data_IF_519576526320
#
_entry.id   IF_519576526320
#
_cell.length_a   1.000
_cell.length_b   1.000
_cell.length_c   1.000
_cell.angle_alpha   90.00
_cell.angle_beta   90.00
_cell.angle_gamma   90.00
#
_symmetry.space_group_name_H-M   'P 1'
#
loop_
_entity.id
_entity.type
_entity.pdbx_description
1 polymer ?
#
# COMPACT_ATOMS: atom_id res chain seq x y z
N UNK A 1 -22.32 -33.76 23.28
CA UNK A 1 -23.06 -33.09 22.30
C UNK A 1 -22.28 -31.90 22.21
N UNK A 2 -21.38 -31.22 23.51
CA UNK A 2 -20.54 -29.89 23.63
C UNK A 2 -19.02 -29.83 22.95
N UNK A 3 -18.48 -30.97 22.79
CA UNK A 3 -16.73 -31.51 22.80
C UNK A 3 -16.67 -31.22 21.29
N UNK A 4 -17.42 -31.71 20.14
CA UNK A 4 -17.32 -31.55 18.73
C UNK A 4 -16.94 -30.45 18.42
N UNK A 5 -18.33 -29.59 18.91
CA UNK A 5 -17.87 -27.76 17.64
C UNK A 5 -16.92 -26.64 18.22
N UNK A 6 -16.20 -27.62 19.45
CA UNK A 6 -15.15 -26.74 19.83
C UNK A 6 -13.76 -27.00 19.17
N UNK A 7 -13.68 -28.72 18.76
CA UNK A 7 -12.72 -29.17 18.02
C UNK A 7 -13.18 -28.72 16.25
N UNK A 8 -14.02 -28.44 16.27
CA UNK A 8 -14.49 -27.92 14.78
C UNK A 8 -14.30 -26.33 14.81
N UNK A 9 -14.67 -25.51 15.47
CA UNK A 9 -13.81 -24.36 15.52
C UNK A 9 -12.37 -23.85 15.57
N UNK A 10 -11.66 -24.93 16.71
CA UNK A 10 -10.37 -24.45 16.30
C UNK A 10 -9.83 -25.29 15.38
N UNK A 11 -10.11 -26.55 14.91
CA UNK A 11 -9.87 -27.04 13.25
C UNK A 11 -10.17 -25.78 12.02
N UNK A 12 -11.09 -25.11 11.76
CA UNK A 12 -11.44 -24.06 11.00
C UNK A 12 -10.45 -22.76 10.89
N UNK A 13 -9.74 -22.55 12.53
CA UNK A 13 -9.16 -21.28 12.63
C UNK A 13 -7.89 -21.93 12.04
N UNK A 14 -7.79 -23.53 12.48
CA UNK A 14 -5.89 -23.59 12.05
C UNK A 14 -6.21 -23.73 10.51
N UNK A 15 -6.84 -24.20 9.88
CA UNK A 15 -6.98 -24.55 8.41
C UNK A 15 -7.24 -22.95 7.70
N UNK A 16 -8.03 -22.24 7.95
CA UNK A 16 -7.72 -20.77 7.77
C UNK A 16 -6.25 -19.62 7.71
N UNK A 17 -5.52 -20.26 8.94
CA UNK A 17 -4.11 -19.89 8.94
C UNK A 17 -3.23 -20.73 8.16
N UNK A 18 -3.89 -21.92 7.69
CA UNK A 18 -2.36 -22.73 7.27
C UNK A 18 -2.81 -22.60 5.66
N UNK A 19 -3.81 -22.48 5.16
CA UNK A 19 -4.66 -22.00 3.92
C UNK A 19 -4.52 -20.82 3.55
N UNK A 20 -3.87 -19.66 4.31
CA UNK A 20 -3.48 -18.38 4.28
C UNK A 20 -2.00 -18.43 3.50
N UNK A 21 -1.26 -18.15 2.56
CA UNK A 21 0.09 -18.96 2.44
C UNK A 21 0.53 -17.58 1.94
N UNK A 22 2.04 -17.57 2.12
CA UNK A 22 3.11 -16.19 1.82
C UNK A 22 2.23 -15.13 0.63
N UNK A 23 1.11 -16.07 -0.01
CA UNK A 23 0.33 -15.08 -1.42
C UNK A 23 -0.17 -13.79 -0.66
N UNK A 24 -0.99 -13.52 0.23
CA UNK A 24 -1.91 -13.21 1.01
C UNK A 24 -0.71 -12.06 1.71
N UNK A 25 0.25 -12.02 2.47
CA UNK A 25 1.41 -11.21 2.55
C UNK A 25 1.65 -10.26 1.26
N UNK A 26 1.97 -11.01 0.61
CA UNK A 26 2.86 -10.19 -0.80
C UNK A 26 1.20 -9.40 -1.00
N UNK A 27 0.05 -10.16 -1.08
CA UNK A 27 -0.73 -9.21 -2.25
C UNK A 27 -1.27 -8.23 -1.41
N UNK A 28 -1.48 -8.19 0.21
CA UNK A 28 -1.39 -7.05 0.68
C UNK A 28 -0.09 -5.93 0.52
N UNK A 29 1.05 -6.19 0.60
CA UNK A 29 2.26 -5.77 0.43
C UNK A 29 1.99 -4.92 -0.97
N UNK A 30 1.46 -5.63 -1.95
CA UNK A 30 1.44 -5.11 -3.45
C UNK A 30 0.34 -3.78 -3.20
N UNK A 31 -0.75 -4.03 -2.53
CA UNK A 31 -2.10 -3.64 -3.02
C UNK A 31 -1.57 -1.95 -2.26
N UNK A 32 -0.80 -2.23 -1.09
CA UNK A 32 -0.54 -0.93 0.21
C UNK A 32 0.67 -0.21 -0.81
N UNK A 33 1.25 -0.72 -2.01
CA UNK A 33 2.42 -0.30 -2.93
C UNK A 33 1.84 0.81 -4.32
N UNK A 34 0.52 -0.59 -4.71
CA UNK A 34 -0.39 0.19 -5.62
C UNK A 34 -1.05 1.80 -5.57
N UNK A 35 -1.86 1.75 -3.69
CA UNK A 35 -2.08 2.39 -3.86
C UNK A 35 -1.51 3.92 -2.94
N UNK A 36 -0.29 3.22 -2.77
CA UNK A 36 0.75 4.25 -2.32
C UNK A 36 1.20 4.81 -3.75
N UNK A 37 1.67 4.31 -5.07
CA UNK A 37 1.80 4.85 -6.32
C UNK A 37 0.58 5.87 -7.28
N UNK A 38 -0.62 5.50 -6.70
CA UNK A 38 -1.82 6.06 -7.02
C UNK A 38 -2.29 7.41 -6.41
N UNK A 39 -1.90 7.38 -4.92
CA UNK A 39 -2.02 8.98 -4.05
C UNK A 39 -0.88 9.57 -4.35
N UNK A 40 0.61 8.48 -4.63
CA UNK A 40 1.32 9.54 -4.60
C UNK A 40 1.45 10.32 -5.78
N UNK A 41 0.72 11.71 -6.09
CA UNK A 41 1.17 12.61 -7.38
C UNK A 41 2.32 12.89 -7.47
N UNK A 42 2.89 12.50 -8.38
CA UNK A 42 4.26 12.92 -8.76
C UNK A 42 5.04 14.00 -8.43
N UNK A 43 5.73 14.02 -7.56
CA UNK A 43 6.47 15.35 -6.75
C UNK A 43 6.57 16.72 -7.76
N UNK A 44 6.88 15.68 -9.09
CA UNK A 44 6.95 16.55 -10.43
C UNK A 44 5.93 17.45 -10.45
N UNK A 45 4.50 16.83 -10.97
CA UNK A 45 3.32 17.86 -10.91
C UNK A 45 3.21 18.88 -9.54
N UNK A 46 3.35 18.81 -8.31
CA UNK A 46 3.54 19.91 -7.84
C UNK A 46 4.32 21.06 -7.86
N UNK A 47 5.54 20.76 -8.38
CA UNK A 47 6.56 21.93 -8.85
C UNK A 47 6.42 22.64 -10.40
N UNK A 48 5.76 21.84 -10.99
CA UNK A 48 5.60 22.32 -12.52
C UNK A 48 5.14 23.67 -12.91
N UNK A 49 4.77 24.62 -11.72
CA UNK A 49 5.14 25.93 -12.08
C UNK A 49 6.18 27.21 -10.84
N UNK A 50 6.94 26.07 -9.87
CA UNK A 50 7.46 26.80 -9.13
C UNK A 50 8.83 26.69 -9.82
N UNK A 51 9.30 25.86 -10.30
CA UNK A 51 10.56 25.42 -10.88
C UNK A 51 11.16 26.19 -11.93
N UNK A 52 10.26 26.58 -13.16
CA UNK A 52 10.60 27.72 -14.33
C UNK A 52 10.08 28.92 -13.51
N UNK A 53 9.25 29.36 -12.64
CA UNK A 53 8.90 30.73 -11.88
C UNK A 53 10.38 31.12 -11.00
N UNK A 54 11.04 29.92 -10.45
CA UNK A 54 12.34 30.20 -9.62
C UNK A 54 13.63 30.18 -10.68
N UNK A 55 13.66 29.73 -11.52
CA UNK A 55 14.45 29.96 -12.51
C UNK A 55 14.68 31.29 -13.07
N UNK A 56 13.38 31.43 -13.78
CA UNK A 56 13.50 33.21 -14.52
C UNK A 56 13.63 34.34 -13.29
N UNK A 57 12.67 34.19 -11.93
CA UNK A 57 13.45 35.23 -11.08
C UNK A 57 15.32 35.19 -10.88
N UNK A 58 15.66 34.01 -11.07
CA UNK A 58 17.17 34.29 -11.28
C UNK A 58 17.40 34.74 -12.24
N UNK A 59 17.16 34.29 -13.40
CA UNK A 59 17.63 35.28 -14.19
C UNK A 59 17.01 36.45 -14.68
N UNK A 60 16.30 37.15 -14.04
CA UNK A 60 16.02 37.94 -14.01
C UNK A 60 16.64 39.33 -13.06
N UNK A 61 17.63 38.33 -12.02
CA UNK A 61 18.35 38.84 -11.09
C UNK A 61 19.88 39.41 -11.35
N UNK A 62 19.80 38.81 -12.46
CA UNK A 62 21.09 39.55 -13.17
C UNK A 62 20.79 40.52 -14.38
#
# INVERSE_FOLDING_TARGET
MAGNDYVKFMTEQVVKYLDQPKDERKRQRQEKKQLKKQQKQPFLYRWFGVIPYAIMLLFKRK
#
